data_IF_339766796244
#
_entry.id   IF_339766796244
#
_cell.length_a   1.000
_cell.length_b   1.000
_cell.length_c   1.000
_cell.angle_alpha   90.00
_cell.angle_beta   90.00
_cell.angle_gamma   90.00
#
_symmetry.space_group_name_H-M   'P 1'
#
loop_
_entity.id
_entity.type
_entity.pdbx_description
1 polymer ?
#
# COMPACT_ATOMS: atom_id res chain seq x y z
N UNK A 1 -6.79 -13.54 -26.17
CA UNK A 1 -7.75 -13.41 -24.78
C UNK A 1 -7.02 -14.57 -23.91
N UNK A 2 -5.40 -14.26 -23.43
CA UNK A 2 -4.71 -15.01 -22.50
C UNK A 2 -5.37 -15.11 -21.07
N UNK A 3 -5.81 -16.51 -21.12
CA UNK A 3 -6.66 -17.05 -19.50
C UNK A 3 -5.57 -17.16 -18.68
N UNK A 4 -5.59 -16.18 -17.76
CA UNK A 4 -4.56 -16.27 -16.14
C UNK A 4 -5.22 -17.78 -15.99
N UNK A 5 -4.19 -18.27 -15.69
CA UNK A 5 -4.76 -19.67 -14.87
C UNK A 5 -4.05 -19.39 -13.32
N UNK A 6 -5.18 -19.75 -12.59
CA UNK A 6 -4.61 -19.55 -11.42
C UNK A 6 -3.51 -20.56 -10.66
N UNK A 7 -2.63 -20.38 -10.16
CA UNK A 7 -2.19 -22.14 -9.71
C UNK A 7 -2.89 -23.13 -8.72
N UNK A 8 -2.91 -24.36 -9.12
CA UNK A 8 -4.03 -25.22 -8.25
C UNK A 8 -4.21 -25.35 -6.75
N UNK A 9 -3.25 -24.85 -6.07
CA UNK A 9 -3.25 -24.62 -4.62
C UNK A 9 -4.02 -23.49 -4.34
N UNK A 10 -4.10 -22.17 -5.12
CA UNK A 10 -4.42 -21.11 -4.69
C UNK A 10 -5.62 -21.25 -5.13
N UNK A 11 -6.36 -22.05 -6.40
CA UNK A 11 -7.54 -22.26 -7.07
C UNK A 11 -8.23 -23.23 -5.91
N UNK A 12 -7.72 -23.90 -5.21
CA UNK A 12 -8.45 -24.92 -4.21
C UNK A 12 -8.42 -24.23 -2.67
N UNK A 13 -7.77 -23.02 -2.61
CA UNK A 13 -7.72 -22.20 -1.23
C UNK A 13 -8.81 -21.37 -1.69
N UNK A 14 -9.22 -20.53 -2.81
CA UNK A 14 -10.41 -19.84 -3.35
C UNK A 14 -11.41 -20.61 -2.85
N UNK A 15 -11.49 -22.13 -3.45
CA UNK A 15 -12.36 -22.70 -2.83
C UNK A 15 -13.11 -23.04 -1.28
N UNK A 16 -12.24 -22.88 -0.83
CA UNK A 16 -12.43 -23.56 0.93
C UNK A 16 -12.81 -22.22 1.23
N UNK A 17 -12.42 -20.98 0.77
CA UNK A 17 -12.62 -19.78 1.55
C UNK A 17 -14.10 -19.39 1.12
N UNK A 18 -14.33 -19.04 -0.26
CA UNK A 18 -16.04 -19.09 -0.82
C UNK A 18 -16.82 -19.50 -0.25
N UNK A 19 -16.54 -20.89 0.05
CA UNK A 19 -17.68 -21.83 0.79
C UNK A 19 -17.43 -21.70 2.39
N UNK A 20 -16.62 -21.00 2.76
CA UNK A 20 -17.11 -20.64 3.84
C UNK A 20 -17.62 -19.83 4.18
N UNK A 21 -18.07 -18.66 3.31
CA UNK A 21 -18.68 -17.57 2.87
C UNK A 21 -20.38 -17.87 2.07
N UNK A 22 -20.22 -18.83 1.73
CA UNK A 22 -21.25 -19.55 0.80
C UNK A 22 -21.06 -18.34 0.04
N UNK A 23 -20.51 -18.10 -0.71
CA UNK A 23 -20.63 -17.74 -2.07
C UNK A 23 -19.92 -18.71 -3.09
N UNK A 24 -19.77 -17.98 -4.65
CA UNK A 24 -19.60 -18.88 -5.26
C UNK A 24 -17.78 -18.32 -6.00
N UNK A 25 -17.23 -19.73 -6.01
CA UNK A 25 -15.61 -19.34 -6.22
C UNK A 25 -15.27 -17.72 -7.27
N UNK A 26 -16.38 -17.83 -8.22
CA UNK A 26 -16.05 -16.78 -9.19
C UNK A 26 -16.77 -15.23 -8.35
N UNK A 27 -17.95 -15.71 -7.74
CA UNK A 27 -17.68 -14.19 -7.05
C UNK A 27 -16.50 -13.94 -5.84
N UNK A 28 -16.70 -14.96 -5.25
CA UNK A 28 -15.20 -14.26 -4.64
C UNK A 28 -14.03 -13.68 -5.30
N UNK A 29 -13.68 -14.33 -6.35
CA UNK A 29 -12.88 -13.85 -7.68
C UNK A 29 -13.28 -12.47 -7.77
N UNK A 30 -14.13 -12.13 -7.95
CA UNK A 30 -14.28 -10.28 -8.10
C UNK A 30 -13.52 -9.75 -7.19
N UNK A 31 -14.51 -10.07 -6.23
CA UNK A 31 -14.34 -9.54 -4.33
C UNK A 31 -12.34 -9.24 -4.72
N UNK A 32 -12.15 -10.50 -4.48
CA UNK A 32 -10.21 -10.74 -4.54
C UNK A 32 -9.77 -9.51 -5.41
N UNK A 33 -10.02 -9.25 -6.52
CA UNK A 33 -9.19 -8.26 -7.74
C UNK A 33 -9.71 -7.04 -7.13
N UNK A 34 -10.96 -6.37 -6.19
CA UNK A 34 -11.13 -5.19 -6.17
C UNK A 34 -10.23 -5.23 -4.57
N UNK A 35 -9.76 -6.32 -3.56
CA UNK A 35 -8.96 -6.08 -2.87
C UNK A 35 -7.37 -5.96 -2.99
N UNK A 36 -7.58 -6.84 -4.56
CA UNK A 36 -5.80 -7.19 -4.69
C UNK A 36 -5.48 -5.63 -5.22
N UNK A 37 -5.95 -4.68 -6.25
CA UNK A 37 -5.90 -3.56 -6.34
C UNK A 37 -5.16 -2.95 -5.45
N UNK A 38 -5.75 -2.48 -3.85
CA UNK A 38 -5.59 -1.92 -2.42
C UNK A 38 -4.46 -2.64 -2.34
N UNK A 39 -4.26 -3.90 -2.25
CA UNK A 39 -2.78 -4.36 -1.62
C UNK A 39 -2.05 -4.02 -2.40
N UNK A 40 -1.98 -4.12 -3.90
CA UNK A 40 -1.07 -3.60 -4.85
C UNK A 40 -0.43 -2.43 -4.84
N UNK A 41 -1.02 -1.34 -4.51
CA UNK A 41 -0.87 -0.19 -3.84
C UNK A 41 -0.22 0.31 -2.72
N UNK A 42 -0.85 -0.79 -1.37
CA UNK A 42 -0.13 -0.65 -0.52
C UNK A 42 1.37 -1.31 -0.57
N UNK A 43 1.40 -2.59 -1.13
CA UNK A 43 2.81 -3.13 -1.75
C UNK A 43 3.60 -2.51 -2.51
N UNK A 44 3.52 -1.66 -3.12
CA UNK A 44 4.21 -0.25 -4.22
C UNK A 44 4.69 0.59 -3.02
N UNK A 45 3.89 1.24 -2.30
CA UNK A 45 4.11 2.36 -1.15
C UNK A 45 5.13 1.66 -0.25
N UNK A 46 4.82 0.29 0.46
CA UNK A 46 6.05 -0.64 1.02
C UNK A 46 7.51 -0.11 0.30
N UNK A 47 7.33 -0.51 -0.88
CA UNK A 47 8.81 -0.71 -1.80
C UNK A 47 9.49 0.51 -1.77
N UNK A 48 8.26 1.67 -2.03
CA UNK A 48 9.61 2.73 -2.07
C UNK A 48 9.46 3.43 -1.27
N UNK A 49 8.87 2.44 -0.15
CA UNK A 49 9.39 3.18 1.44
C UNK A 49 10.74 2.37 1.64
N UNK A 50 10.72 1.10 1.64
CA UNK A 50 12.46 0.46 1.39
C UNK A 50 13.25 1.03 1.11
N UNK A 51 13.18 1.30 -0.70
CA UNK A 51 14.23 1.48 -1.54
C UNK A 51 14.78 3.32 -0.90
N UNK A 52 13.66 4.17 -0.53
CA UNK A 52 14.42 5.52 0.26
C UNK A 52 15.10 5.08 1.48
N UNK A 53 14.71 4.39 2.40
CA UNK A 53 15.76 4.14 3.36
C UNK A 53 16.37 3.00 3.18
N UNK A 54 16.67 2.03 2.16
CA UNK A 54 17.85 1.66 1.43
C UNK A 54 19.22 2.49 0.74
N UNK A 55 18.49 3.64 -0.31
CA UNK A 55 19.29 4.84 -0.34
C UNK A 55 20.06 5.65 0.67
N UNK A 56 19.15 5.69 1.87
CA UNK A 56 19.69 6.83 2.74
C UNK A 56 20.89 5.86 3.52
N UNK A 57 20.76 4.74 3.65
CA UNK A 57 21.94 3.71 4.12
C UNK A 57 23.03 3.63 3.50
N UNK A 58 22.62 3.61 2.29
CA UNK A 58 23.78 4.02 1.08
C UNK A 58 24.65 5.23 1.21
N UNK A 59 24.00 6.52 1.67
CA UNK A 59 24.27 7.63 1.58
C UNK A 59 24.11 8.48 0.69
N UNK A 60 22.76 7.87 -0.68
CA UNK A 60 22.66 8.12 -1.43
C UNK A 60 21.27 9.55 -1.56
N UNK A 61 20.86 8.95 -0.12
CA UNK A 61 19.46 10.06 -0.17
C UNK A 61 20.20 10.61 1.42
N UNK A 62 19.92 12.06 1.93
CA UNK A 62 19.92 12.25 2.87
C UNK A 62 18.16 13.28 3.52
N UNK A 63 18.49 12.64 4.95
CA UNK A 63 17.04 13.47 5.54
C UNK A 63 17.25 14.67 5.76
N UNK A 64 16.12 15.00 5.90
CA UNK A 64 15.59 16.66 6.34
C UNK A 64 14.89 16.39 7.85
N UNK A 65 15.47 17.49 9.08
CA UNK A 65 14.61 17.84 9.76
C UNK A 65 13.67 17.94 9.91
N UNK A 66 12.89 17.34 10.74
CA UNK A 66 10.81 17.31 10.62
C UNK A 66 10.24 19.22 11.04
N UNK A 67 11.24 19.85 11.75
CA UNK A 67 11.27 21.54 12.14
C UNK A 67 11.08 21.75 10.75
N UNK A 68 12.03 21.47 9.53
CA UNK A 68 12.24 22.30 8.52
C UNK A 68 10.48 22.27 7.13
N UNK A 69 10.49 20.69 7.36
CA UNK A 69 9.35 20.43 6.70
C UNK A 69 8.05 21.19 7.39
N UNK A 70 7.86 20.82 8.69
CA UNK A 70 6.94 21.92 9.12
C UNK A 70 6.46 23.13 8.80
N UNK A 71 7.91 23.97 8.66
CA UNK A 71 8.30 25.12 8.39
C UNK A 71 7.56 25.42 6.63
N UNK A 72 8.23 24.36 6.08
CA UNK A 72 8.09 24.23 4.69
C UNK A 72 6.76 24.62 3.96
N UNK A 73 5.62 23.45 4.91
CA UNK A 73 4.36 23.12 4.44
C UNK A 73 3.61 24.26 5.22
N UNK A 74 3.98 25.19 6.26
CA UNK A 74 3.02 26.00 6.85
C UNK A 74 2.27 25.66 8.39
N UNK A 75 2.96 24.14 9.04
CA UNK A 75 2.03 23.32 9.80
C UNK A 75 2.97 23.46 11.36
N UNK A 76 3.71 24.71 11.41
CA UNK A 76 4.58 25.60 12.08
C UNK A 76 3.85 25.41 13.55
N UNK A 77 3.18 25.29 14.54
CA UNK A 77 2.33 25.86 15.66
C UNK A 77 2.46 27.53 15.71
N UNK A 78 3.68 28.30 15.73
CA UNK A 78 4.04 29.69 15.57
C UNK A 78 3.27 30.49 14.46
N UNK A 79 2.90 29.67 13.47
CA UNK A 79 1.94 30.18 12.45
C UNK A 79 1.17 31.28 12.70
N UNK A 80 0.12 29.84 13.86
CA UNK A 80 -1.53 30.72 13.77
C UNK A 80 -1.47 31.88 15.47
N UNK A 81 -0.24 31.97 15.78
CA UNK A 81 -0.19 32.89 17.09
C UNK A 81 -0.41 34.93 16.34
N UNK A 82 -0.15 35.15 15.16
CA UNK A 82 0.10 35.88 14.63
C UNK A 82 -1.34 36.94 14.03
N UNK A 83 -2.32 35.98 14.65
CA UNK A 83 -3.87 36.81 14.15
C UNK A 83 -4.31 37.24 15.52
N UNK A 84 -3.75 38.05 16.99
CA UNK A 84 -4.77 38.64 17.51
C UNK A 84 -4.63 40.72 17.12
#
# INVERSE_FOLDING_TARGET
>A
MHKIQMPPALEKRFEEVAGKYHISKDGYWLQFLEFFEEFLDDAEDYFYALEAFQSFERGEEKTIPFEEILKKHGLDKESKNSSD
#
